data_IF_305569041381
#
_entry.id   IF_305569041381
#
_cell.length_a   1.000
_cell.length_b   1.000
_cell.length_c   1.000
_cell.angle_alpha   90.00
_cell.angle_beta   90.00
_cell.angle_gamma   90.00
#
_symmetry.space_group_name_H-M   'P 1'
#
loop_
_entity.id
_entity.type
_entity.pdbx_description
1 polymer ?
#
# COMPACT_ATOMS: atom_id res chain seq x y z
N UNK A 1 4.89 -2.06 14.19
CA UNK A 1 6.00 -2.39 13.21
C UNK A 1 5.52 -1.61 11.96
N UNK A 2 6.71 -1.41 10.86
CA UNK A 2 7.03 -0.64 9.84
C UNK A 2 5.92 -1.54 8.59
N UNK A 3 5.10 -0.78 8.30
CA UNK A 3 4.31 -1.62 7.24
C UNK A 3 5.69 -1.63 5.93
N UNK A 4 5.23 -3.11 5.27
CA UNK A 4 5.97 -3.73 4.38
C UNK A 4 4.93 -3.85 2.82
N UNK A 5 5.82 -3.94 1.81
CA UNK A 5 5.52 -4.29 0.75
C UNK A 5 6.26 -6.23 0.54
N UNK A 6 4.73 -6.55 0.27
CA UNK A 6 4.85 -8.30 -0.06
C UNK A 6 5.18 -8.33 -1.40
N UNK A 7 6.41 -9.14 -1.45
CA UNK A 7 6.08 -9.55 -3.17
C UNK A 7 4.76 -10.40 -3.39
N UNK A 8 4.66 -9.92 -5.14
CA UNK A 8 3.69 -10.70 -5.38
C UNK A 8 3.28 -12.10 -5.65
N UNK A 9 2.34 -13.22 -5.46
CA UNK A 9 2.32 -14.38 -5.19
C UNK A 9 2.62 -15.14 -6.94
N UNK A 10 2.69 -14.60 -8.10
CA UNK A 10 3.31 -14.83 -9.60
C UNK A 10 3.86 -13.64 -10.10
N UNK A 11 4.94 -14.39 -11.00
CA UNK A 11 5.37 -13.68 -11.29
C UNK A 11 4.72 -12.57 -12.34
N UNK A 12 5.33 -11.17 -12.55
CA UNK A 12 4.85 -9.81 -13.13
C UNK A 12 4.00 -10.18 -14.33
N UNK A 13 4.39 -11.12 -15.53
CA UNK A 13 3.72 -11.11 -16.63
C UNK A 13 2.83 -12.56 -16.55
N UNK A 14 2.37 -12.42 -15.69
CA UNK A 14 1.65 -14.29 -15.26
C UNK A 14 0.17 -13.88 -15.79
N UNK A 15 0.21 -12.42 -16.05
CA UNK A 15 -1.73 -11.87 -16.17
C UNK A 15 -1.64 -11.61 -17.61
N UNK A 16 -0.52 -11.91 -18.73
CA UNK A 16 -1.22 -11.25 -19.99
C UNK A 16 -2.13 -12.47 -20.39
N UNK A 17 -2.65 -11.39 -21.92
CA UNK A 17 -2.70 -10.23 -22.08
C UNK A 17 -3.84 -9.13 -21.17
N UNK A 18 -4.41 -9.80 -20.51
CA UNK A 18 -5.11 -9.01 -19.23
C UNK A 18 -4.35 -7.83 -18.63
N UNK A 19 -3.63 -8.27 -18.15
CA UNK A 19 -2.42 -6.80 -17.94
C UNK A 19 -1.23 -7.32 -18.21
N UNK A 20 -0.34 -6.47 -18.62
CA UNK A 20 0.82 -6.55 -19.51
C UNK A 20 2.49 -5.89 -18.41
N UNK A 21 3.42 -6.69 -18.32
CA UNK A 21 4.18 -7.24 -17.28
C UNK A 21 5.10 -5.71 -16.46
N UNK A 22 4.89 -4.53 -17.91
CA UNK A 22 5.52 -3.32 -17.42
C UNK A 22 4.53 -2.84 -16.58
N UNK A 23 3.20 -3.06 -16.59
CA UNK A 23 2.42 -2.87 -15.70
C UNK A 23 2.33 -2.41 -14.69
N UNK A 24 2.16 -4.26 -14.58
CA UNK A 24 2.05 -5.14 -13.04
C UNK A 24 3.78 -4.57 -12.26
N UNK A 25 5.07 -4.79 -13.14
CA UNK A 25 6.14 -4.20 -12.53
C UNK A 25 5.97 -2.72 -11.63
N UNK A 26 5.52 -1.76 -12.36
CA UNK A 26 5.44 -0.48 -12.03
C UNK A 26 4.49 -0.26 -11.12
N UNK A 27 3.38 -1.04 -11.19
CA UNK A 27 2.66 -0.66 -10.27
C UNK A 27 2.53 -1.84 -8.99
N UNK A 28 2.91 -2.39 -8.72
CA UNK A 28 3.45 -3.24 -7.75
C UNK A 28 4.65 -2.50 -7.06
N UNK A 29 6.27 -2.68 -7.45
CA UNK A 29 7.22 -2.50 -7.38
C UNK A 29 7.63 -0.79 -7.70
N UNK A 30 6.64 0.10 -7.60
CA UNK A 30 6.92 1.92 -7.60
C UNK A 30 5.33 2.14 -7.09
N UNK A 31 4.51 2.17 -7.70
CA UNK A 31 2.95 2.72 -7.37
C UNK A 31 3.08 2.29 -5.69
N UNK A 32 2.62 0.85 -5.84
CA UNK A 32 2.05 0.25 -4.46
C UNK A 32 3.62 0.39 -3.42
N UNK A 33 4.79 0.21 -3.29
CA UNK A 33 5.89 0.25 -2.84
C UNK A 33 5.80 1.99 -1.86
N UNK A 34 5.11 2.80 -2.92
CA UNK A 34 5.90 4.59 -2.97
C UNK A 34 4.37 4.48 -1.62
N UNK A 35 3.23 3.74 -2.01
CA UNK A 35 2.24 4.23 -0.47
C UNK A 35 2.59 3.78 0.66
N UNK A 36 3.50 2.74 0.78
CA UNK A 36 3.92 2.12 1.29
C UNK A 36 4.95 2.76 2.68
N UNK A 37 5.87 3.57 1.61
CA UNK A 37 7.07 4.59 2.22
C UNK A 37 6.49 5.82 2.53
N UNK A 38 5.31 5.74 1.75
CA UNK A 38 5.11 7.27 2.97
C UNK A 38 4.10 7.29 3.99
N UNK A 39 3.56 6.21 3.77
CA UNK A 39 2.49 5.61 4.93
C UNK A 39 3.29 5.35 6.11
N UNK A 40 5.07 4.92 5.88
CA UNK A 40 5.46 4.76 6.80
C UNK A 40 5.93 6.02 7.57
N UNK A 41 6.60 6.62 6.52
CA UNK A 41 6.66 8.40 7.11
C UNK A 41 5.11 9.03 7.51
N UNK A 42 4.66 9.06 7.36
CA UNK A 42 3.42 9.70 8.18
C UNK A 42 2.68 9.10 9.32
N UNK A 43 2.82 7.64 9.79
CA UNK A 43 2.84 7.45 11.03
C UNK A 43 3.37 7.40 12.17
N UNK A 44 4.81 7.51 11.48
CA UNK A 44 6.48 7.65 12.19
C UNK A 44 6.22 8.68 13.32
N UNK A 45 6.50 8.42 15.00
CA UNK A 45 6.07 9.56 15.85
C UNK A 45 4.89 10.05 16.64
N UNK A 46 3.53 9.10 15.45
CA UNK A 46 1.97 9.57 16.07
C UNK A 46 1.58 8.59 16.78
N UNK A 47 0.14 9.29 16.85
CA UNK A 47 -0.78 7.82 17.81
C UNK A 47 -0.90 7.25 16.76
N UNK A 48 -0.85 7.16 15.58
CA UNK A 48 -1.39 6.09 14.60
C UNK A 48 0.16 5.10 14.40
N UNK A 49 1.33 5.15 15.04
CA UNK A 49 2.19 3.93 14.77
C UNK A 49 1.85 2.64 15.76
N UNK A 50 1.88 1.79 14.74
CA UNK A 50 1.79 0.32 15.04
C UNK A 50 0.63 -0.10 15.12
N UNK A 51 -0.51 0.83 14.49
CA UNK A 51 -1.47 0.39 14.18
C UNK A 51 -1.60 -0.56 13.01
N UNK A 52 -2.38 -1.47 12.57
CA UNK A 52 -3.13 -2.07 11.93
C UNK A 52 -3.26 -1.19 10.49
N UNK A 53 -3.16 -1.84 9.20
CA UNK A 53 -3.96 -1.03 8.27
C UNK A 53 -5.32 -0.95 8.00
N UNK A 54 -6.14 -2.20 8.96
CA UNK A 54 -7.41 -2.15 9.18
C UNK A 54 -7.85 -1.01 9.72
N UNK A 55 -6.86 -0.83 11.26
CA UNK A 55 -7.90 0.24 12.07
C UNK A 55 -7.18 1.57 11.47
N UNK A 56 -6.10 1.95 10.54
CA UNK A 56 -6.45 3.05 10.05
C UNK A 56 -7.24 3.38 9.19
N UNK A 57 -7.37 2.70 8.37
CA UNK A 57 -8.68 2.67 7.07
C UNK A 57 -9.97 2.87 7.58
N UNK A 58 -10.15 2.11 8.61
CA UNK A 58 -11.51 2.42 9.67
C UNK A 58 -11.78 3.34 10.13
N UNK A 59 -10.74 4.19 10.43
CA UNK A 59 -10.62 6.02 10.83
C UNK A 59 -10.07 6.82 9.19
N UNK A 60 -10.61 6.32 8.66
CA UNK A 60 -9.77 7.11 7.35
C UNK A 60 -10.80 8.67 7.08
N UNK A 61 -11.69 8.55 8.24
CA UNK A 61 -12.48 10.07 7.93
C UNK A 61 -11.97 10.97 9.22
N UNK A 62 -11.39 10.54 10.26
CA UNK A 62 -11.05 10.81 11.12
C UNK A 62 -9.11 11.26 10.99
N UNK A 63 -8.72 11.13 10.18
CA UNK A 63 -6.94 10.57 9.87
C UNK A 63 -6.71 11.64 8.99
N UNK A 64 -5.30 12.12 9.35
CA UNK A 64 -4.41 12.60 8.38
C UNK A 64 -4.53 12.22 6.73
N UNK A 65 -4.72 13.60 5.71
CA UNK A 65 -4.30 12.90 4.51
C UNK A 65 -3.17 12.31 3.93
N UNK A 66 -2.39 12.11 4.66
CA UNK A 66 -1.52 11.48 4.31
C UNK A 66 -1.84 10.25 4.54
N UNK A 67 -2.30 9.94 5.98
CA UNK A 67 -2.08 8.44 6.19
C UNK A 67 -3.67 8.18 5.94
N UNK A 68 -4.93 8.88 5.32
CA UNK A 68 -5.75 7.80 4.77
C UNK A 68 -5.23 7.55 3.37
N UNK A 69 -4.30 8.64 2.48
CA UNK A 69 -3.97 8.62 1.17
C UNK A 69 -3.29 7.39 1.09
N UNK A 70 -2.36 7.54 1.98
CA UNK A 70 -1.39 6.18 1.93
C UNK A 70 -1.64 4.44 2.52
N UNK A 71 -2.24 5.07 3.67
CA UNK A 71 -3.14 3.53 4.23
C UNK A 71 -3.59 3.32 3.22
N UNK A 72 -4.87 3.69 2.77
CA UNK A 72 -5.66 3.48 1.79
C UNK A 72 -5.24 2.87 0.74
N UNK A 73 -4.18 3.30 0.13
CA UNK A 73 -3.36 2.87 -1.24
C UNK A 73 -2.42 1.74 -0.47
N UNK A 74 -2.31 1.57 0.27
CA UNK A 74 -1.58 0.09 0.83
C UNK A 74 -2.82 -0.76 0.83
N UNK A 75 -3.65 -0.59 1.45
CA UNK A 75 -4.50 -1.74 1.49
C UNK A 75 -5.15 -1.72 -0.05
N UNK A 76 -5.52 -1.00 -0.50
CA UNK A 76 -6.19 -1.49 -1.74
C UNK A 76 -5.22 -1.71 -2.53
N UNK A 77 -4.32 -1.82 -2.60
CA UNK A 77 -3.44 -2.86 -3.55
C UNK A 77 -3.02 -3.78 -2.73
N UNK A 78 -2.86 -3.93 -1.62
CA UNK A 78 -2.85 -5.92 -0.96
C UNK A 78 -3.87 -6.49 -1.42
N UNK A 79 -5.07 -5.92 -1.21
CA UNK A 79 -6.41 -6.40 -1.42
C UNK A 79 -6.07 -7.04 -3.38
N UNK A 80 -5.94 -6.02 -4.01
CA UNK A 80 -5.70 -6.12 -5.36
C UNK A 80 -4.70 -7.41 -6.12
N UNK A 81 -3.73 -7.91 -5.56
CA UNK A 81 -2.94 -8.80 -5.92
C UNK A 81 -3.13 -9.66 -5.83
#
# INVERSE_FOLDING_TARGET
>A
MAFTLDPLPYASDALEPHFDQTTMEIHHGRHHNTYVTNLNNAVAGTPNEGKSLEELVANAGAISPAVRNNGGGHWNHTFFW
#
